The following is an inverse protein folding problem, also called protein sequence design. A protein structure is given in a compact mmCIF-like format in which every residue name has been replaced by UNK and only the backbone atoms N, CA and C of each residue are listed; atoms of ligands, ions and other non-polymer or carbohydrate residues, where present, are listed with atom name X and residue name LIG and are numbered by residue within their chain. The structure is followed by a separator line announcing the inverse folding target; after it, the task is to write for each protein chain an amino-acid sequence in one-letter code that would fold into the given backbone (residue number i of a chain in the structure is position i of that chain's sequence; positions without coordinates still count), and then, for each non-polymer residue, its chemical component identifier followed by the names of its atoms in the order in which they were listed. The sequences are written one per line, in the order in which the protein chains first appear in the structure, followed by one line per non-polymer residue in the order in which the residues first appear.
data_IF_512972192493
#
_entry.id   IF_512972192493
#
_cell.length_a   1.000
_cell.length_b   1.000
_cell.length_c   1.000
_cell.angle_alpha   90.00
_cell.angle_beta   90.00
_cell.angle_gamma   90.00
#
_symmetry.space_group_name_H-M   'P 1'
#
loop_
_entity.id
_entity.type
_entity.pdbx_description
1 polymer ?
#
# COMPACT_ATOMS: atom_id res chain seq x y z
N UNK A 1 31.90 8.21 2.17
CA UNK A 1 31.00 8.54 3.17
C UNK A 1 29.88 7.70 2.11
N UNK A 2 29.19 6.76 2.91
CA UNK A 2 28.20 5.80 2.26
C UNK A 2 27.13 6.44 2.37
N UNK A 3 26.60 6.21 1.35
CA UNK A 3 24.92 7.56 1.07
C UNK A 3 24.06 7.46 2.83
N UNK A 4 24.00 5.98 3.32
CA UNK A 4 23.75 5.25 4.57
C UNK A 4 24.09 6.16 5.58
N UNK A 5 25.81 6.36 5.71
CA UNK A 5 26.11 7.14 6.80
C UNK A 5 26.05 8.47 7.19
N UNK A 6 25.99 9.12 5.92
CA UNK A 6 25.90 10.50 5.52
C UNK A 6 24.01 10.75 5.93
N UNK A 7 23.02 9.65 6.12
CA UNK A 7 21.70 9.90 6.32
C UNK A 7 21.53 9.60 7.47
N UNK A 8 22.41 9.05 8.49
CA UNK A 8 22.46 8.96 9.42
C UNK A 8 22.87 9.69 10.53
N UNK A 9 24.50 10.61 10.07
CA UNK A 9 24.75 11.49 11.06
C UNK A 9 23.87 13.03 10.41
N UNK A 10 23.37 13.29 9.52
CA UNK A 10 22.17 13.96 8.96
C UNK A 10 20.75 13.73 9.82
N UNK A 11 20.22 12.66 10.36
CA UNK A 11 19.26 12.68 10.62
C UNK A 11 18.79 12.57 12.18
N UNK A 12 20.81 12.23 12.97
CA UNK A 12 20.91 12.56 14.32
C UNK A 12 21.46 13.57 14.57
N UNK A 13 21.84 14.56 13.52
CA UNK A 13 21.95 15.98 13.93
C UNK A 13 20.65 16.72 14.37
N UNK A 14 19.57 16.26 13.14
CA UNK A 14 18.05 17.21 13.40
C UNK A 14 17.54 16.25 15.01
N UNK A 15 17.46 15.55 15.44
CA UNK A 15 17.30 14.63 16.52
C UNK A 15 17.87 15.55 18.28
N UNK A 16 19.34 15.81 17.36
CA UNK A 16 20.38 16.36 18.43
C UNK A 16 20.98 15.45 19.29
N UNK A 17 20.99 13.99 18.71
CA UNK A 17 21.88 13.08 19.02
C UNK A 17 23.24 12.88 18.78
N UNK A 18 24.07 13.73 18.08
CA UNK A 18 25.47 14.02 17.77
C UNK A 18 26.24 14.75 18.79
N UNK A 19 27.09 14.20 18.65
CA UNK A 19 28.08 14.60 19.60
C UNK A 19 28.74 15.69 19.27
N UNK A 20 29.76 16.57 20.46
CA UNK A 20 30.11 18.12 19.97
C UNK A 20 31.10 17.89 18.67
N UNK A 21 31.98 16.99 18.36
CA UNK A 21 32.57 16.65 17.28
C UNK A 21 31.99 16.47 15.98
N UNK A 22 30.87 15.32 15.98
CA UNK A 22 30.18 14.95 14.78
C UNK A 22 29.42 16.18 14.36
N UNK A 23 28.94 17.23 15.26
CA UNK A 23 28.37 18.52 15.14
C UNK A 23 29.10 19.31 13.98
N UNK A 24 30.36 19.51 14.13
CA UNK A 24 31.19 20.11 13.51
C UNK A 24 31.31 19.87 11.56
N UNK A 25 31.63 18.37 12.37
CA UNK A 25 31.32 17.45 10.61
C UNK A 25 30.11 17.63 9.87
N UNK A 26 28.61 17.91 10.59
CA UNK A 26 27.57 17.80 10.02
C UNK A 26 27.86 19.30 9.23
N UNK A 27 27.96 20.40 10.37
CA UNK A 27 28.13 22.06 9.71
C UNK A 27 29.02 22.15 8.43
N UNK A 28 29.83 21.50 8.47
CA UNK A 28 30.76 21.63 7.18
C UNK A 28 30.22 20.71 6.16
N UNK A 29 29.96 19.47 6.27
CA UNK A 29 28.98 18.93 5.36
C UNK A 29 28.05 19.70 4.71
N UNK A 30 27.03 20.30 5.34
CA UNK A 30 25.88 20.83 5.01
C UNK A 30 26.54 22.54 4.32
N UNK A 31 27.74 22.88 4.40
CA UNK A 31 28.35 23.87 3.64
C UNK A 31 28.81 23.55 2.64
N UNK A 32 29.25 22.42 2.36
CA UNK A 32 29.85 22.14 1.55
C UNK A 32 29.13 21.37 0.22
N UNK A 33 28.55 20.59 1.10
CA UNK A 33 27.57 19.11 0.05
C UNK A 33 26.22 19.07 0.05
N UNK A 34 25.71 19.97 -1.31
CA UNK A 34 24.41 19.81 -2.06
C UNK A 34 23.59 18.66 -1.52
N UNK A 35 24.02 17.25 -1.69
CA UNK A 35 23.18 16.65 -1.25
C UNK A 35 22.81 16.50 -0.16
N UNK A 36 23.65 17.20 0.65
CA UNK A 36 23.75 16.75 2.34
C UNK A 36 22.71 17.98 2.54
N UNK A 37 22.62 18.92 2.21
CA UNK A 37 21.84 19.80 2.45
C UNK A 37 20.52 20.13 2.06
N UNK A 38 20.34 18.66 0.70
CA UNK A 38 18.94 19.02 0.29
C UNK A 38 18.00 17.49 1.14
N UNK A 39 19.00 16.29 1.66
CA UNK A 39 18.31 15.55 2.72
C UNK A 39 17.82 16.22 3.86
N UNK A 40 18.70 17.35 4.18
CA UNK A 40 18.30 18.13 5.82
C UNK A 40 17.23 18.59 5.31
N UNK A 41 17.03 19.25 4.55
CA UNK A 41 15.69 20.28 3.96
C UNK A 41 14.19 19.36 4.21
N UNK A 42 14.72 18.41 3.50
CA UNK A 42 13.31 17.14 3.13
C UNK A 42 12.82 16.38 4.29
N UNK A 43 14.14 16.33 5.03
CA UNK A 43 13.90 15.91 6.71
C UNK A 43 13.17 17.34 8.01
N UNK A 44 13.91 18.17 7.56
CA UNK A 44 13.22 19.22 8.11
C UNK A 44 11.89 19.38 7.68
N UNK A 45 11.14 19.68 6.28
CA UNK A 45 10.06 19.22 5.91
C UNK A 45 8.99 18.51 6.62
N UNK A 46 9.85 16.62 6.71
CA UNK A 46 8.93 16.05 6.87
C UNK A 46 8.31 16.49 8.74
N UNK A 47 9.65 16.89 8.93
CA UNK A 47 9.72 17.24 10.83
C UNK A 47 8.37 18.23 10.71
N UNK A 48 8.33 19.14 10.30
CA UNK A 48 7.75 20.60 10.26
C UNK A 48 5.83 19.50 9.97
N UNK A 49 5.99 19.01 8.96
CA UNK A 49 4.53 18.86 8.89
C UNK A 49 4.09 17.19 9.51
N UNK A 50 4.80 16.48 10.06
CA UNK A 50 4.43 15.62 11.34
C UNK A 50 3.91 16.69 12.67
N UNK A 51 4.84 17.79 12.80
CA UNK A 51 3.93 18.79 13.52
C UNK A 51 2.92 19.64 13.60
N UNK A 52 2.63 19.64 12.13
CA UNK A 52 1.04 20.39 11.75
C UNK A 52 0.03 19.21 11.51
N UNK A 53 0.14 17.77 11.36
CA UNK A 53 -0.69 16.69 11.67
C UNK A 53 -1.86 17.21 12.47
N UNK A 54 -3.12 17.39 11.46
CA UNK A 54 -4.34 18.01 12.77
C UNK A 54 -4.27 16.44 13.08
N UNK A 55 -4.42 17.26 14.67
CA UNK A 55 -4.86 16.31 15.92
C UNK A 55 -6.35 16.40 16.48
N UNK A 56 -6.94 14.77 16.36
CA UNK A 56 -8.31 15.39 17.11
C UNK A 56 -8.70 16.08 17.83
N UNK A 57 -9.44 17.21 17.99
CA UNK A 57 -9.57 18.12 19.07
C UNK A 57 -10.17 17.50 20.19
N UNK A 58 -11.21 16.45 20.07
CA UNK A 58 -11.33 15.58 20.81
C UNK A 58 -10.94 14.18 21.35
N UNK A 59 -10.16 13.89 22.80
CA UNK A 59 -10.02 12.38 22.65
C UNK A 59 -11.52 11.60 23.20
N UNK A 60 -11.63 10.84 21.98
CA UNK A 60 -13.14 9.96 22.61
C UNK A 60 -12.63 9.31 23.62
N UNK A 61 -13.56 8.48 24.59
CA UNK A 61 -13.33 7.96 25.18
C UNK A 61 -12.63 6.22 23.81
N UNK A 62 -11.60 5.34 25.10
CA UNK A 62 -11.19 4.58 24.33
C UNK A 62 -12.08 3.41 23.91
N UNK A 63 -13.20 3.12 24.67
CA UNK A 63 -14.56 2.10 24.39
C UNK A 63 -15.55 2.26 22.99
N UNK A 64 -15.49 4.11 23.19
CA UNK A 64 -16.28 4.57 21.87
C UNK A 64 -14.97 4.19 20.61
N UNK A 65 -13.55 4.43 20.48
CA UNK A 65 -13.07 4.15 19.61
C UNK A 65 -12.62 2.77 18.77
N UNK A 66 -12.62 1.67 20.47
CA UNK A 66 -12.81 0.45 19.79
C UNK A 66 -14.01 -0.06 19.45
N UNK A 67 -15.25 -0.18 19.64
CA UNK A 67 -16.15 -0.51 18.75
C UNK A 67 -16.18 0.55 17.55
N UNK A 68 -15.97 1.35 17.45
CA UNK A 68 -16.07 2.56 15.98
C UNK A 68 -15.33 1.53 14.85
N UNK A 69 -13.82 1.16 15.53
CA UNK A 69 -12.86 0.18 14.34
C UNK A 69 -13.16 -0.87 14.37
N UNK A 70 -14.03 -2.05 15.10
CA UNK A 70 -14.52 -3.16 15.30
C UNK A 70 -15.89 -2.69 13.65
N UNK A 71 -16.26 -2.21 14.14
CA UNK A 71 -17.73 -1.55 12.66
C UNK A 71 -17.00 -1.05 11.45
N UNK A 72 -16.13 -0.30 11.68
CA UNK A 72 -15.18 -0.17 10.39
C UNK A 72 -14.78 -1.34 9.50
N UNK A 73 -14.37 -1.86 10.54
CA UNK A 73 -14.00 -3.87 10.11
C UNK A 73 -14.75 -4.83 9.32
N UNK A 74 -15.98 -4.69 10.47
CA UNK A 74 -17.27 -5.80 9.66
C UNK A 74 -17.69 -4.91 8.48
N UNK A 75 -17.83 -3.87 8.35
CA UNK A 75 -18.65 -3.50 7.31
C UNK A 75 -17.95 -3.79 5.78
N UNK A 76 -16.58 -3.63 6.07
CA UNK A 76 -15.51 -4.16 4.80
C UNK A 76 -15.83 -5.21 4.32
N UNK A 77 -15.66 -6.21 5.57
CA UNK A 77 -16.16 -7.59 5.24
C UNK A 77 -17.24 -8.05 4.93
N UNK A 78 -18.59 -7.79 5.27
CA UNK A 78 -19.98 -7.74 4.43
C UNK A 78 -19.74 -6.86 3.01
N UNK A 79 -19.16 -5.40 2.78
CA UNK A 79 -19.37 -5.26 1.55
C UNK A 79 -18.26 -6.19 0.30
N UNK A 80 -17.52 -6.69 0.82
CA UNK A 80 -16.84 -8.55 0.03
C UNK A 80 -17.33 -9.49 -0.22
N UNK A 81 -18.70 -9.85 0.86
CA UNK A 81 -19.75 -10.94 0.62
C UNK A 81 -20.74 -10.43 -0.15
N UNK A 82 -20.91 -9.03 -0.13
CA UNK A 82 -22.39 -9.08 -0.74
C UNK A 82 -21.89 -8.98 -2.26
N UNK A 83 -20.59 -8.41 -2.82
CA UNK A 83 -20.29 -8.52 -4.35
C UNK A 83 -19.88 -9.99 -4.62
N UNK A 84 -19.00 -10.86 -4.08
CA UNK A 84 -19.01 -12.14 -4.25
C UNK A 84 -20.38 -12.70 -4.16
N UNK A 85 -21.30 -12.63 -3.58
CA UNK A 85 -22.58 -12.97 -3.64
C UNK A 85 -23.51 -13.19 -4.73
N UNK A 86 -23.63 -12.04 -5.19
CA UNK A 86 -24.33 -11.55 -6.46
C UNK A 86 -23.66 -12.36 -7.18
N UNK A 87 -22.45 -12.60 -7.77
CA UNK A 87 -21.83 -13.58 -9.15
C UNK A 87 -22.52 -14.82 -8.93
N UNK A 88 -21.98 -15.66 -7.36
CA UNK A 88 -23.11 -16.90 -7.14
C UNK A 88 -24.99 -16.83 -7.82
N UNK A 89 -25.24 -16.06 -7.10
CA UNK A 89 -26.56 -15.98 -7.39
C UNK A 89 -27.12 -15.80 -8.73
N UNK A 90 -26.20 -14.69 -9.73
CA UNK A 90 -26.13 -14.76 -10.92
C UNK A 90 -26.16 -15.85 -12.02
N UNK A 91 -25.00 -17.00 -11.75
CA UNK A 91 -24.74 -18.13 -12.40
C UNK A 91 -26.03 -19.11 -11.98
N UNK A 92 -26.68 -19.00 -10.60
CA UNK A 92 -27.86 -20.13 -10.19
C UNK A 92 -28.77 -19.48 -10.75
N UNK A 93 -29.45 -18.00 -10.76
CA UNK A 93 -30.17 -17.80 -11.91
C UNK A 93 -29.89 -18.08 -13.17
N UNK A 94 -28.88 -18.12 -13.86
CA UNK A 94 -28.76 -18.36 -15.47
C UNK A 94 -28.71 -19.87 -15.89
N UNK A 95 -28.40 -20.66 -14.73
CA UNK A 95 -28.13 -22.43 -14.91
C UNK A 95 -29.97 -22.62 -15.30
N UNK A 96 -30.54 -22.25 -13.75
CA UNK A 96 -31.99 -22.43 -14.10
C UNK A 96 -32.92 -22.08 -15.10
N UNK A 97 -32.59 -20.91 -15.91
CA UNK A 97 -32.90 -20.28 -16.72
C UNK A 97 -33.06 -20.72 -17.53
N UNK A 98 -31.66 -21.32 -17.90
CA UNK A 98 -30.96 -22.06 -19.31
C UNK A 98 -31.36 -23.15 -19.12
N UNK A 99 -31.89 -24.17 -18.22
CA UNK A 99 -32.75 -25.36 -18.45
C UNK A 99 -34.30 -24.70 -18.43
N UNK A 100 -34.88 -24.14 -18.48
CA UNK A 100 -36.12 -23.61 -18.98
C UNK A 100 -36.11 -23.06 -20.13
N UNK A 101 -35.57 -22.67 -20.92
CA UNK A 101 -35.05 -22.30 -22.18
C UNK A 101 -34.48 -23.22 -23.63
N UNK A 102 -34.55 -24.94 -23.00
CA UNK A 102 -34.24 -25.89 -24.22
C UNK A 102 -35.18 -25.42 -24.74
N UNK A 103 -36.23 -25.27 -24.98
CA UNK A 103 -37.46 -25.33 -25.83
C UNK A 103 -37.75 -24.45 -27.25
N UNK A 104 -36.78 -23.46 -27.07
CA UNK A 104 -36.99 -22.61 -28.43
C UNK A 104 -35.35 -21.90 -29.10
N UNK A 105 -35.09 -22.65 -30.13
CA UNK A 105 -34.56 -22.67 -30.89
C UNK A 105 -34.55 -20.77 -31.53
N UNK A 106 -33.46 -19.89 -30.88
CA UNK A 106 -33.41 -18.35 -31.88
C UNK A 106 -32.16 -18.63 -32.54
N UNK A 107 -31.87 -18.71 -33.22
CA UNK A 107 -31.17 -18.41 -34.92
C UNK A 107 -30.66 -16.92 -34.81
N UNK A 108 -29.31 -17.17 -34.21
CA UNK A 108 -28.44 -15.77 -34.08
C UNK A 108 -28.63 -15.11 -35.59
N UNK A 109 -29.17 -14.14 -35.92
CA UNK A 109 -28.50 -13.82 -37.41
C UNK A 109 -27.55 -12.59 -37.14
N UNK A 110 -25.90 -13.17 -37.47
CA UNK A 110 -25.03 -12.35 -37.53
C UNK A 110 -25.36 -11.35 -38.86
N UNK A 111 -25.27 -10.61 -38.74
CA UNK A 111 -25.33 -9.50 -39.78
C UNK A 111 -24.20 -8.78 -40.52
N UNK A 112 -23.74 -10.02 -41.49
CA UNK A 112 -22.54 -9.57 -42.33
C UNK A 112 -21.67 -8.42 -42.55
N UNK A 113 -21.22 -7.51 -42.54
CA UNK A 113 -21.09 -6.03 -43.08
C UNK A 113 -19.91 -5.90 -43.19
N UNK A 114 -19.38 -6.54 -44.61
CA UNK A 114 -17.86 -6.63 -45.03
C UNK A 114 -17.96 -5.06 -45.76
N UNK A 115 -17.11 -4.13 -44.45
CA UNK A 115 -16.12 -3.40 -45.12
C UNK A 115 -14.79 -3.29 -44.55
N UNK A 116 -13.86 -3.73 -45.37
CA UNK A 116 -12.25 -3.90 -44.94
C UNK A 116 -11.70 -2.53 -45.22
N UNK A 117 -11.89 -1.58 -44.16
CA UNK A 117 -10.56 -0.14 -44.25
C UNK A 117 -10.01 -0.69 -43.01
N UNK A 118 -8.62 -0.58 -43.19
CA UNK A 118 -7.52 -1.20 -42.60
C UNK A 118 -7.11 0.11 -41.51
N UNK A 119 -7.94 -0.42 -40.49
CA UNK A 119 -7.24 0.87 -39.74
C UNK A 119 -6.23 0.96 -38.86
N UNK A 120 -5.29 1.61 -39.55
CA UNK A 120 -3.91 2.17 -38.92
C UNK A 120 -3.84 2.59 -38.02
N UNK A 121 -3.32 1.89 -36.22
CA UNK A 121 -3.41 2.10 -35.21
C UNK A 121 -2.31 2.44 -34.78
N UNK A 122 -1.93 4.03 -34.88
CA UNK A 122 -0.74 4.26 -34.79
C UNK A 122 -0.43 4.21 -32.63
N UNK A 123 0.28 3.38 -32.69
CA UNK A 123 0.52 2.84 -31.17
C UNK A 123 1.91 3.90 -30.98
N UNK A 124 1.56 4.69 -29.90
CA UNK A 124 1.99 6.00 -29.06
C UNK A 124 2.35 5.46 -28.14
N UNK A 125 1.99 4.13 -27.26
CA UNK A 125 2.38 3.94 -26.26
C UNK A 125 3.61 2.55 -25.59
N UNK A 126 4.14 2.78 -24.86
CA UNK A 126 5.34 1.75 -24.93
C UNK A 126 4.62 0.25 -24.22
N UNK A 127 4.69 -0.70 -25.14
CA UNK A 127 4.39 -2.00 -24.76
C UNK A 127 5.09 -2.37 -23.67
N UNK A 128 4.83 -2.39 -21.96
CA UNK A 128 5.00 -3.40 -21.00
C UNK A 128 4.55 -4.53 -21.23
N UNK A 129 5.85 -5.26 -21.18
CA UNK A 129 5.42 -6.95 -21.34
C UNK A 129 4.42 -7.06 -20.07
N UNK A 130 3.25 -7.67 -19.66
CA UNK A 130 2.75 -8.00 -18.63
C UNK A 130 3.15 -9.25 -18.27
N UNK A 131 4.30 -9.30 -17.05
CA UNK A 131 4.69 -10.50 -16.09
C UNK A 131 3.11 -11.72 -15.95
N UNK A 132 3.79 -12.94 -16.59
CA UNK A 132 2.57 -13.87 -15.86
C UNK A 132 2.49 -13.65 -14.62
N UNK A 133 1.39 -13.35 -14.28
CA UNK A 133 0.42 -13.75 -13.24
C UNK A 133 1.01 -15.23 -11.74
N UNK A 134 1.16 -15.90 -12.90
CA UNK A 134 1.35 -17.07 -12.50
C UNK A 134 2.96 -17.50 -11.25
N UNK A 135 4.34 -16.27 -11.90
CA UNK A 135 5.35 -16.47 -11.07
C UNK A 135 5.65 -15.24 -9.92
N UNK A 136 4.74 -14.56 -9.07
CA UNK A 136 5.15 -13.66 -8.55
C UNK A 136 4.01 -13.79 -6.84
N UNK A 137 4.53 -15.47 -6.41
CA UNK A 137 4.15 -15.75 -5.02
C UNK A 137 5.03 -14.50 -4.19
N UNK A 138 4.89 -13.39 -3.74
CA UNK A 138 5.14 -12.77 -2.52
C UNK A 138 4.54 -13.49 -0.96
N UNK A 139 5.37 -14.15 -0.88
CA UNK A 139 4.84 -14.90 0.40
C UNK A 139 4.53 -13.57 1.39
N UNK A 140 3.97 -13.11 1.98
CA UNK A 140 3.70 -12.11 3.25
C UNK A 140 4.34 -11.91 4.22
N UNK A 141 5.12 -13.47 4.71
CA UNK A 141 5.12 -14.39 6.06
C UNK A 141 6.70 -14.28 6.73
N UNK A 142 7.52 -13.22 5.96
CA UNK A 142 8.91 -13.44 6.58
C UNK A 142 9.17 -12.26 6.82
N UNK A 143 9.31 -11.84 8.16
CA UNK A 143 9.91 -10.48 8.71
C UNK A 143 11.00 -10.30 8.15
N UNK A 144 11.27 -9.16 7.59
CA UNK A 144 12.37 -8.47 6.93
C UNK A 144 13.15 -8.53 8.14
N UNK A 145 12.75 -8.17 9.44
CA UNK A 145 14.19 -7.81 10.61
C UNK A 145 13.29 -8.69 11.64
N UNK A 146 14.09 -9.27 12.53
CA UNK A 146 13.59 -9.92 13.78
C UNK A 146 13.34 -8.60 14.80
N UNK A 147 12.79 -8.64 15.55
CA UNK A 147 12.92 -8.12 16.45
C UNK A 147 13.28 -8.55 17.49
N UNK A 148 14.64 -7.89 18.14
CA UNK A 148 15.12 -8.47 19.21
C UNK A 148 14.41 -8.91 20.50
N UNK A 149 13.61 -9.89 21.21
CA UNK A 149 12.84 -10.35 22.47
C UNK A 149 14.09 -9.85 23.53
N UNK A 150 13.35 -9.15 24.61
CA UNK A 150 14.14 -9.20 25.86
C UNK A 150 13.89 -10.35 26.64
N UNK A 151 15.23 -10.22 27.09
CA UNK A 151 15.05 -11.94 28.04
C UNK A 151 14.10 -11.79 29.12
N UNK A 152 12.93 -13.26 29.06
CA UNK A 152 12.11 -13.58 29.59
C UNK A 152 12.82 -13.80 31.25
N UNK A 153 12.77 -13.02 32.32
CA UNK A 153 13.06 -13.44 33.30
C UNK A 153 11.87 -14.18 34.24
N UNK A 154 12.24 -15.53 34.27
CA UNK A 154 11.15 -16.63 35.01
C UNK A 154 10.46 -15.87 36.20
N UNK A 155 9.54 -15.52 36.33
CA UNK A 155 8.24 -15.31 37.04
C UNK A 155 8.47 -16.25 38.25
N UNK A 156 9.43 -15.78 39.46
CA UNK A 156 9.37 -16.69 40.32
C UNK A 156 8.12 -17.11 41.31
N UNK A 157 7.36 -18.18 41.29
CA UNK A 157 5.98 -17.98 42.23
C UNK A 157 6.24 -18.61 43.25
N UNK A 158 5.84 -17.80 44.56
CA UNK A 158 6.45 -18.33 46.07
C UNK A 158 4.54 -19.01 46.56
#
# INVERSE_FOLDING_TARGET
MMEQERFELVSAYLDGEVTPSQRREVELLLATDPVAKHLYQRLLQLHSEFQRMPIPPKVEPVEIMVDRVFDKIDRRSKRKFVLGGTAIAALCIAFISGIISNSRTNILQLAEHSNSETVQIALNEPVIEIVNPNNVMLTINDPVLKIPQPPISPVKNQ
#
